data_IF_161527323853
#
_entry.id   IF_161527323853
#
_cell.length_a   1.000
_cell.length_b   1.000
_cell.length_c   1.000
_cell.angle_alpha   90.00
_cell.angle_beta   90.00
_cell.angle_gamma   90.00
#
_symmetry.space_group_name_H-M   'P 1'
#
loop_
_entity.id
_entity.type
_entity.pdbx_description
1 polymer ?
#
# COMPACT_ATOMS: atom_id res chain seq x y z
N UNK A 1 32.97 10.14 4.59
CA UNK A 1 31.82 11.30 4.41
C UNK A 1 31.32 11.56 3.39
N UNK A 2 30.31 10.07 3.07
CA UNK A 2 29.50 10.80 1.90
C UNK A 2 27.80 11.01 2.58
N UNK A 3 27.74 12.26 1.71
CA UNK A 3 26.42 13.42 2.40
C UNK A 3 25.14 12.14 2.53
N UNK A 4 24.77 11.49 3.36
CA UNK A 4 22.88 10.75 3.21
C UNK A 4 22.49 12.35 2.91
N UNK A 5 22.28 12.59 2.17
CA UNK A 5 20.66 13.55 1.16
C UNK A 5 19.51 13.22 2.05
N UNK A 6 19.10 14.18 3.34
CA UNK A 6 17.73 13.96 3.38
C UNK A 6 16.73 13.85 2.52
N UNK A 7 16.32 12.71 2.39
CA UNK A 7 15.51 11.85 2.01
C UNK A 7 14.07 12.63 3.08
N UNK A 8 13.15 13.06 2.37
CA UNK A 8 12.23 13.47 2.80
C UNK A 8 11.23 11.98 3.73
N UNK A 9 11.12 11.76 5.13
CA UNK A 9 10.51 10.36 5.39
C UNK A 9 9.25 10.95 5.55
N UNK A 10 8.49 11.04 5.13
CA UNK A 10 6.91 11.22 5.51
C UNK A 10 6.33 10.20 5.46
N UNK A 11 6.21 9.98 6.72
CA UNK A 11 5.43 9.01 8.14
C UNK A 11 3.42 9.63 7.14
N UNK A 12 3.24 8.58 6.72
CA UNK A 12 1.60 8.80 6.40
C UNK A 12 0.85 8.20 7.34
N UNK A 13 0.71 8.99 8.66
CA UNK A 13 -0.22 8.89 9.87
C UNK A 13 -1.63 8.78 9.56
N UNK A 14 -2.03 8.06 10.65
CA UNK A 14 -3.86 7.48 9.83
C UNK A 14 -4.30 8.67 9.34
N UNK A 15 -4.46 9.98 9.62
CA UNK A 15 -5.02 10.78 9.28
C UNK A 15 -4.96 11.15 8.05
N UNK A 16 -3.72 10.63 7.14
CA UNK A 16 -3.54 11.00 5.60
C UNK A 16 -3.97 9.68 4.84
N UNK A 17 -3.44 8.69 5.52
CA UNK A 17 -3.47 7.45 4.63
C UNK A 17 -5.10 7.34 4.72
N UNK A 18 -5.88 7.37 5.47
CA UNK A 18 -7.46 7.03 6.11
C UNK A 18 -8.25 8.11 5.20
N UNK A 19 -7.79 9.63 4.79
CA UNK A 19 -8.79 9.72 3.36
C UNK A 19 -7.96 9.49 2.17
N UNK A 20 -6.46 8.69 2.22
CA UNK A 20 -6.66 7.87 1.27
C UNK A 20 -7.56 6.79 0.81
N UNK A 21 -7.97 6.14 1.97
CA UNK A 21 -9.19 4.88 1.21
C UNK A 21 -10.18 5.18 2.01
N UNK A 22 -10.58 6.35 2.27
CA UNK A 22 -12.26 7.04 2.29
C UNK A 22 -12.18 7.92 1.12
N UNK A 23 -11.00 8.58 0.64
CA UNK A 23 -11.23 8.55 -1.16
C UNK A 23 -11.46 7.12 -1.93
N UNK A 24 -11.48 6.42 -1.35
CA UNK A 24 -11.89 5.04 -1.94
C UNK A 24 -13.32 4.75 -1.44
N UNK A 25 -13.63 5.56 -0.16
CA UNK A 25 -15.63 5.03 -0.17
C UNK A 25 -16.35 4.82 -1.15
N UNK A 26 -16.28 3.64 -1.41
CA UNK A 26 -17.40 2.96 -1.95
C UNK A 26 -17.83 1.90 -0.94
N UNK A 27 -18.78 1.31 -0.42
CA UNK A 27 -18.75 -0.16 0.24
C UNK A 27 -17.58 -0.91 0.68
N UNK A 28 -17.87 -1.74 1.54
CA UNK A 28 -16.95 -2.52 2.18
C UNK A 28 -16.63 -3.51 0.93
N UNK A 29 -17.89 -3.76 0.13
CA UNK A 29 -17.36 -4.77 -1.31
C UNK A 29 -16.24 -4.30 -2.36
N UNK A 30 -16.76 -2.86 -2.28
CA UNK A 30 -16.00 -1.95 -3.70
C UNK A 30 -14.83 -2.80 -3.35
N UNK A 31 -13.91 -3.09 -2.87
CA UNK A 31 -12.37 -4.13 -2.99
C UNK A 31 -12.81 -5.40 -3.27
N UNK A 32 -13.81 -5.82 -3.71
CA UNK A 32 -13.74 -7.53 -4.12
C UNK A 32 -14.20 -6.68 -6.30
N UNK A 33 -14.23 -5.55 -6.30
CA UNK A 33 -14.63 -5.43 -7.72
C UNK A 33 -13.04 -4.73 -8.15
N UNK A 34 -13.07 -4.93 -9.62
CA UNK A 34 -11.19 -4.58 -10.29
C UNK A 34 -11.45 -2.86 -10.15
N UNK A 35 -9.81 -2.95 -9.71
CA UNK A 35 -9.66 -1.59 -9.73
C UNK A 35 -9.84 0.13 -10.89
N UNK A 36 -10.21 0.68 -10.34
CA UNK A 36 -11.02 2.03 -11.13
C UNK A 36 -10.09 3.16 -10.87
N UNK A 37 -9.28 3.13 -12.25
CA UNK A 37 -8.34 4.63 -12.15
C UNK A 37 -8.58 5.81 -11.51
N UNK A 38 -7.87 6.91 -11.01
CA UNK A 38 -8.61 8.34 -10.72
C UNK A 38 -8.77 9.10 -11.85
N UNK A 39 -8.06 8.53 -12.88
CA UNK A 39 -8.39 9.11 -14.47
C UNK A 39 -9.19 9.40 -15.26
N UNK A 40 -10.20 8.14 -14.68
CA UNK A 40 -11.89 6.91 -15.19
C UNK A 40 -12.75 8.18 -14.23
N UNK A 41 -12.96 8.95 -13.63
CA UNK A 41 -13.58 9.44 -12.65
C UNK A 41 -13.46 11.42 -12.77
N UNK A 42 -14.65 11.77 -12.79
CA UNK A 42 -15.15 12.83 -13.54
C UNK A 42 -13.84 13.93 -12.77
N UNK A 43 -14.02 14.07 -11.48
CA UNK A 43 -13.31 15.18 -10.78
C UNK A 43 -11.61 14.58 -10.75
N UNK A 44 -10.96 13.54 -11.12
CA UNK A 44 -10.31 12.55 -10.73
C UNK A 44 -8.75 13.14 -11.07
N UNK A 45 -8.80 13.23 -12.44
CA UNK A 45 -7.15 13.84 -12.99
C UNK A 45 -7.18 15.33 -12.14
N UNK A 46 -7.73 15.95 -11.64
CA UNK A 46 -7.57 17.05 -10.93
C UNK A 46 -6.94 16.63 -9.53
N UNK A 47 -7.56 15.69 -8.93
CA UNK A 47 -7.62 15.01 -7.75
C UNK A 47 -5.69 14.42 -7.58
N UNK A 48 -5.79 13.55 -8.66
CA UNK A 48 -4.47 12.78 -9.09
C UNK A 48 -2.94 13.67 -9.07
N UNK A 49 -3.59 14.68 -10.27
CA UNK A 49 -2.25 15.62 -9.77
C UNK A 49 -1.68 16.49 -8.93
N UNK A 50 -2.58 16.88 -7.67
CA UNK A 50 -2.23 17.22 -6.22
C UNK A 50 -1.79 16.01 -5.81
N UNK A 51 -1.85 14.92 -5.63
CA UNK A 51 -1.36 13.87 -5.77
C UNK A 51 0.41 13.68 -5.52
N UNK A 52 -0.20 13.84 -7.38
CA UNK A 52 1.46 13.50 -7.50
C UNK A 52 2.20 14.85 -7.56
N UNK A 53 1.80 16.10 -7.21
CA UNK A 53 2.62 17.17 -6.88
C UNK A 53 2.62 16.73 -5.25
N UNK A 54 1.64 16.52 -4.66
CA UNK A 54 2.30 16.35 -3.30
C UNK A 54 3.25 15.46 -2.56
N UNK A 55 3.32 14.03 -3.19
CA UNK A 55 4.12 12.99 -2.85
C UNK A 55 5.39 12.77 -3.95
N UNK A 56 5.91 13.93 -4.86
CA UNK A 56 6.57 13.68 -5.59
C UNK A 56 7.81 13.36 -5.21
N UNK A 57 8.21 13.34 -4.05
CA UNK A 57 9.51 13.56 -3.35
C UNK A 57 9.67 12.68 -2.22
N UNK A 58 8.60 12.13 -2.00
CA UNK A 58 8.54 10.80 -0.85
C UNK A 58 9.28 9.20 -1.45
N UNK A 59 10.11 8.64 -0.64
CA UNK A 59 10.23 7.58 -1.18
C UNK A 59 10.53 6.52 -0.35
N UNK A 60 9.77 6.85 1.10
CA UNK A 60 9.27 5.60 1.95
C UNK A 60 8.01 6.42 2.64
N UNK A 61 7.00 5.12 1.99
CA UNK A 61 5.40 5.26 2.70
C UNK A 61 5.33 4.30 4.39
N UNK A 62 4.87 4.64 5.14
CA UNK A 62 4.70 3.79 6.23
C UNK A 62 3.07 3.89 6.40
N UNK A 63 3.07 2.54 6.63
CA UNK A 63 1.16 1.49 6.65
C UNK A 63 0.86 1.68 7.77
N UNK A 64 0.62 2.04 9.04
CA UNK A 64 0.42 1.64 10.29
C UNK A 64 -1.09 1.16 10.32
N UNK A 65 -1.38 0.25 11.31
CA UNK A 65 -2.50 -1.06 11.54
C UNK A 65 -2.43 -1.52 10.53
N UNK A 66 -1.26 -2.70 10.04
CA UNK A 66 -2.00 -3.32 8.57
C UNK A 66 -2.52 -4.43 8.79
N UNK A 67 -3.26 -4.94 10.29
CA UNK A 67 -4.02 -5.98 10.55
C UNK A 67 -5.61 -5.48 9.93
N UNK A 68 -5.70 -4.13 10.25
CA UNK A 68 -7.01 -4.12 9.16
C UNK A 68 -6.85 -4.01 7.86
N UNK A 69 -6.44 -4.53 6.87
CA UNK A 69 -6.31 -4.24 5.32
C UNK A 69 -6.19 -5.76 5.15
N UNK A 70 -7.71 -5.35 3.96
CA UNK A 70 -7.63 -6.89 3.67
C UNK A 70 -6.81 -6.80 2.00
N UNK A 71 -6.48 -7.73 1.88
CA UNK A 71 -6.32 -8.48 0.28
C UNK A 71 -6.44 -7.35 -1.08
N UNK A 72 -7.75 -7.62 -1.12
CA UNK A 72 -8.62 -6.20 -2.07
C UNK A 72 -7.95 -4.86 -1.99
N UNK A 73 -7.99 -4.37 -0.60
CA UNK A 73 -7.54 -2.93 -0.03
C UNK A 73 -5.96 -3.01 -0.46
N UNK A 74 -5.02 -3.57 0.16
CA UNK A 74 -3.51 -3.75 -0.89
C UNK A 74 -3.40 -3.93 -2.47
N UNK A 75 -4.35 -4.32 -2.76
CA UNK A 75 -4.57 -4.30 -4.76
C UNK A 75 -4.88 -3.15 -4.73
N UNK A 76 -5.64 -2.28 -4.22
CA UNK A 76 -6.02 -0.95 -4.49
C UNK A 76 -4.99 -0.08 -4.44
N UNK A 77 -4.51 -0.47 -2.97
CA UNK A 77 -3.00 0.86 -2.95
C UNK A 77 -2.25 1.03 -3.69
N UNK A 78 -1.90 -0.33 -3.95
CA UNK A 78 -0.70 -0.59 -5.06
C UNK A 78 -1.09 0.10 -6.41
N UNK A 79 -2.11 -0.59 -6.56
CA UNK A 79 -2.28 0.60 -8.09
C UNK A 79 -2.84 1.82 -7.90
N UNK A 80 -3.20 2.14 -6.98
CA UNK A 80 -3.14 3.92 -6.69
C UNK A 80 -1.71 4.89 -6.81
N UNK A 81 -0.77 4.06 -5.63
CA UNK A 81 1.11 4.73 -5.79
C UNK A 81 1.18 4.52 -7.09
N UNK A 82 0.92 3.57 -8.33
CA UNK A 82 1.39 3.39 -9.42
C UNK A 82 0.94 5.00 -10.05
N UNK A 83 -0.56 5.28 -9.80
CA UNK A 83 -0.67 6.22 -10.69
C UNK A 83 -0.14 7.36 -9.71
N UNK A 84 0.18 8.11 -8.71
CA UNK A 84 1.06 9.08 -8.34
C UNK A 84 2.41 9.08 -8.23
N UNK A 85 2.83 7.86 -9.11
CA UNK A 85 4.53 7.36 -9.33
C UNK A 85 4.24 6.94 -10.67
N UNK A 86 3.93 7.60 -11.77
CA UNK A 86 3.63 7.41 -13.25
C UNK A 86 5.16 6.91 -13.55
N UNK A 87 6.42 7.44 -13.58
CA UNK A 87 7.54 6.77 -13.96
C UNK A 87 7.71 5.82 -13.51
N UNK A 88 7.44 5.18 -11.99
CA UNK A 88 7.99 4.04 -11.89
C UNK A 88 6.07 3.04 -11.60
N UNK A 89 5.34 3.16 -12.44
CA UNK A 89 4.73 2.43 -12.29
C UNK A 89 4.06 1.05 -12.98
N UNK A 90 5.51 0.45 -13.28
CA UNK A 90 5.88 -0.67 -13.67
C UNK A 90 6.26 -1.42 -12.12
N UNK A 91 6.73 -0.82 -11.15
CA UNK A 91 7.17 -1.73 -10.17
C UNK A 91 5.85 -1.19 -9.11
N UNK A 92 6.04 -2.57 -7.89
CA UNK A 92 5.29 -2.10 -6.86
C UNK A 92 5.30 -0.85 -6.17
N UNK A 93 3.95 -0.51 -5.70
CA UNK A 93 4.00 0.49 -4.86
C UNK A 93 4.52 1.83 -5.54
N UNK A 94 4.30 1.68 -6.96
CA UNK A 94 5.43 2.94 -7.85
C UNK A 94 6.54 3.35 -7.62
N UNK A 95 7.54 1.90 -7.13
CA UNK A 95 8.51 2.34 -6.88
C UNK A 95 8.91 3.14 -5.54
N UNK A 96 7.95 3.01 -5.00
CA UNK A 96 8.67 3.33 -3.54
C UNK A 96 8.60 2.26 -2.06
N UNK A 97 9.41 2.30 -1.41
CA UNK A 97 9.98 1.65 -0.13
C UNK A 97 8.82 1.81 1.20
N UNK A 98 7.87 0.77 1.33
CA UNK A 98 6.64 0.60 2.12
C UNK A 98 7.19 -0.14 3.43
N UNK A 99 7.04 0.65 4.72
CA UNK A 99 6.83 -0.61 5.74
C UNK A 99 5.46 -0.52 6.07
N UNK A 100 5.14 -1.71 6.79
CA UNK A 100 3.47 -2.37 6.72
C UNK A 100 4.30 -2.25 8.86
N UNK A 101 3.46 -1.40 9.76
CA UNK A 101 3.45 -1.78 11.04
C UNK A 101 2.15 -2.03 11.45
N UNK A 102 1.77 -2.67 12.76
CA UNK A 102 0.58 -3.10 13.44
C UNK A 102 0.70 -4.06 14.03
N UNK A 103 -0.32 -4.48 14.88
CA UNK A 103 -0.04 -5.82 15.62
C UNK A 103 -1.46 -6.56 14.84
N UNK A 104 -0.47 -7.83 14.85
CA UNK A 104 -1.50 -9.03 14.12
C UNK A 104 -2.61 -9.40 15.49
N UNK A 105 -2.21 -9.61 16.42
CA UNK A 105 -3.03 -9.84 17.40
C UNK A 105 -3.69 -8.83 17.69
N UNK A 106 -4.03 -8.00 17.41
CA UNK A 106 -5.33 -7.10 17.53
C UNK A 106 -6.30 -6.62 16.71
N UNK A 107 -7.39 -7.84 16.29
CA UNK A 107 -8.81 -7.79 15.77
C UNK A 107 -8.67 -8.41 13.94
N UNK A 108 -9.52 -9.22 14.07
CA UNK A 108 -9.78 -9.98 12.79
C UNK A 108 -9.51 -8.98 11.41
N UNK A 109 -9.07 -9.14 10.71
CA UNK A 109 -8.95 -8.26 9.56
C UNK A 109 -10.28 -7.93 9.08
N UNK A 110 -10.92 -6.97 8.69
CA UNK A 110 -12.31 -6.73 7.71
C UNK A 110 -12.08 -7.33 6.61
N UNK A 111 -13.10 -8.31 6.26
CA UNK A 111 -13.72 -8.91 5.36
C UNK A 111 -13.78 -8.29 3.57
N UNK A 112 -13.41 -9.53 2.62
CA UNK A 112 -13.81 -11.11 2.74
C UNK A 112 -12.50 -11.46 3.12
N UNK A 113 -11.56 -10.91 2.81
CA UNK A 113 -9.87 -11.47 2.88
C UNK A 113 -8.81 -10.92 3.33
N UNK A 114 -8.76 -11.47 4.71
CA UNK A 114 -7.63 -10.71 5.53
C UNK A 114 -5.82 -11.28 4.70
N UNK A 115 -4.91 -10.47 5.01
CA UNK A 115 -3.38 -10.22 4.38
C UNK A 115 -3.37 -11.95 4.38
N UNK A 116 -3.91 -12.30 6.14
CA UNK A 116 -3.38 -14.11 5.99
C UNK A 116 -3.92 -14.96 5.46
N UNK A 117 -4.93 -14.45 4.53
CA UNK A 117 -5.95 -15.89 4.08
C UNK A 117 -5.49 -16.28 3.22
N UNK A 118 -4.91 -17.65 3.26
CA UNK A 118 -4.35 -18.51 1.93
C UNK A 118 -4.94 -18.41 0.68
N UNK A 119 -3.87 -18.64 -0.26
CA UNK A 119 -4.89 -18.26 -1.86
C UNK A 119 -5.40 -19.01 -2.17
N UNK A 120 -5.20 -19.79 -1.91
CA UNK A 120 -6.71 -20.71 -2.64
C UNK A 120 -8.05 -21.07 -1.39
N UNK A 121 -7.79 -20.46 -0.75
CA UNK A 121 -9.23 -20.33 -0.02
C UNK A 121 -9.64 -18.73 -1.06
N UNK A 122 -9.10 -18.01 -1.69
CA UNK A 122 -8.98 -16.81 -2.33
C UNK A 122 -10.29 -16.70 -3.88
N UNK A 123 -11.37 -17.18 -3.61
CA UNK A 123 -12.01 -16.77 -4.99
C UNK A 123 -11.89 -15.47 -6.13
N UNK A 124 -12.17 -14.42 -5.17
CA UNK A 124 -12.01 -13.14 -5.76
C UNK A 124 -10.37 -13.04 -6.49
N UNK A 125 -10.53 -12.49 -8.24
CA UNK A 125 -9.23 -12.33 -8.03
C UNK A 125 -8.87 -11.06 -7.92
N UNK A 126 -9.45 -10.06 -7.28
CA UNK A 126 -8.89 -8.62 -7.12
C UNK A 126 -7.84 -8.91 -5.64
N UNK A 127 -8.69 -9.86 -4.78
CA UNK A 127 -8.12 -10.53 -3.62
C UNK A 127 -7.32 -11.11 -3.77
N UNK A 128 -7.24 -11.90 -4.94
CA UNK A 128 -5.86 -12.77 -5.28
C UNK A 128 -4.77 -12.30 -5.34
N UNK A 129 -4.63 -11.15 -6.07
CA UNK A 129 -3.62 -10.53 -6.63
C UNK A 129 -3.20 -9.44 -5.53
N UNK A 130 -3.86 -9.17 -4.93
CA UNK A 130 -3.74 -8.59 -3.43
C UNK A 130 -3.16 -9.39 -2.70
N UNK A 131 -3.58 -10.46 -2.38
CA UNK A 131 -2.66 -11.77 -1.88
C UNK A 131 -1.18 -11.99 -2.68
N UNK A 132 -1.30 -11.93 -3.50
CA UNK A 132 0.43 -11.79 -4.90
C UNK A 132 0.81 -10.97 -3.95
N UNK A 133 0.65 -9.83 -3.81
CA UNK A 133 1.13 -8.49 -3.52
C UNK A 133 2.01 -9.11 -2.63
N UNK A 134 1.23 -9.16 -1.52
CA UNK A 134 1.52 -9.67 -0.03
C UNK A 134 2.62 -10.72 0.02
N UNK A 135 2.25 -11.87 -0.62
CA UNK A 135 3.40 -12.89 -0.80
C UNK A 135 4.41 -12.33 -0.75
N UNK A 136 4.95 -11.53 -1.80
CA UNK A 136 6.40 -10.76 -2.50
C UNK A 136 6.70 -9.77 -1.55
N UNK A 137 6.22 -9.13 -0.61
CA UNK A 137 6.43 -8.77 0.10
C UNK A 137 7.76 -8.98 1.06
N UNK A 138 9.29 -8.28 1.21
CA UNK A 138 9.47 -9.31 2.18
C UNK A 138 9.88 -9.12 3.75
N UNK A 139 10.08 -10.09 4.63
CA UNK A 139 9.93 -10.11 5.95
C UNK A 139 10.82 -10.03 6.58
N UNK A 140 11.60 -8.83 6.38
CA UNK A 140 12.45 -8.19 7.60
C UNK A 140 12.37 -8.02 8.67
N UNK A 141 12.48 -9.20 9.47
CA UNK A 141 11.99 -8.58 10.56
C UNK A 141 13.55 -8.12 11.59
N UNK A 142 13.46 -7.01 11.92
CA UNK A 142 15.39 -6.85 12.52
C UNK A 142 16.75 -7.85 12.51
N UNK A 143 17.15 -6.91 11.18
CA UNK A 143 18.57 -6.55 11.39
C UNK A 143 18.56 -5.72 10.39
N UNK A 144 19.44 -4.30 10.39
CA UNK A 144 20.67 -4.20 9.32
C UNK A 144 20.36 -3.96 8.21
N UNK A 145 20.53 -2.78 7.27
CA UNK A 145 20.86 -2.22 5.87
C UNK A 145 21.84 -2.99 5.59
N UNK A 146 21.41 -3.61 4.02
CA UNK A 146 22.30 -3.64 3.22
C UNK A 146 21.68 -4.33 2.15
N UNK A 147 21.33 -4.75 1.26
CA UNK A 147 21.04 -4.76 -0.32
C UNK A 147 19.89 -4.59 -0.81
N UNK A 148 19.75 -3.68 -1.57
CA UNK A 148 18.58 -3.36 -2.25
C UNK A 148 18.09 -4.60 -3.16
N UNK A 149 16.66 -5.07 -3.21
CA UNK A 149 16.02 -5.21 -3.73
C UNK A 149 14.67 -5.29 -3.13
N UNK A 150 13.29 -4.53 -4.22
CA UNK A 150 11.92 -4.20 -3.28
C UNK A 150 11.45 -4.32 -2.14
N UNK A 151 11.96 -3.18 -1.31
CA UNK A 151 11.90 -3.49 -0.34
C UNK A 151 10.14 -2.39 0.38
N UNK A 152 9.40 -3.77 0.57
CA UNK A 152 8.35 -3.87 1.03
C UNK A 152 8.66 -4.58 2.10
N UNK A 153 8.76 -4.02 3.95
CA UNK A 153 8.90 -4.49 4.77
C UNK A 153 7.91 -4.88 5.70
N UNK A 154 7.67 -5.92 6.16
CA UNK A 154 6.97 -6.04 7.16
C UNK A 154 7.14 -6.42 8.67
N UNK A 155 7.27 -5.04 9.44
CA UNK A 155 7.72 -5.05 10.75
C UNK A 155 5.87 -5.25 11.76
N UNK A 156 6.11 -6.31 12.46
CA UNK A 156 5.33 -6.82 13.63
C UNK A 156 5.86 -6.05 15.11
N UNK A 157 5.00 -5.09 15.75
CA UNK A 157 5.48 -4.65 16.94
C UNK A 157 5.11 -5.94 18.02
N UNK A 158 5.72 -6.57 18.70
CA UNK A 158 5.21 -7.62 19.46
C UNK A 158 5.00 -6.76 20.98
#
# INVERSE_FOLDING_TARGET
>A
MEGFESGVTEVMAESQWVPFAIAMEQSRLAFSVPYTPLSAKKTGPAKLLKLQQRYKDVHLVIIDEFSVISCGMLYWIDHRMREIWPSHRHLPFGGRDVIFTGDSAQLDPVVPYSLSTPADKILNDVHRKGREIWERIDRITKEAANSCRYNAIKLSLL
#
